data_IF_441657031664
#
_entry.id   IF_441657031664
#
_cell.length_a   1.000
_cell.length_b   1.000
_cell.length_c   1.000
_cell.angle_alpha   90.00
_cell.angle_beta   90.00
_cell.angle_gamma   90.00
#
_symmetry.space_group_name_H-M   'P 1'
#
loop_
_entity.id
_entity.type
_entity.pdbx_description
1 polymer ?
#
# COMPACT_ATOMS: atom_id res chain seq x y z
N UNK A 1 2.29 17.57 6.06
CA UNK A 1 1.23 17.06 4.92
C UNK A 1 1.67 16.19 4.24
N UNK A 2 0.96 15.25 3.84
CA UNK A 2 1.62 13.87 3.81
C UNK A 2 2.14 14.15 1.70
N UNK A 3 2.09 15.32 1.22
CA UNK A 3 2.39 15.30 -0.01
C UNK A 3 3.29 16.32 -1.41
N UNK A 4 3.92 16.19 -1.76
CA UNK A 4 4.84 17.23 -2.34
C UNK A 4 4.34 17.72 -3.42
N UNK A 5 3.48 18.56 -3.58
CA UNK A 5 2.90 19.28 -4.53
C UNK A 5 4.16 19.25 -5.38
N UNK A 6 4.66 20.30 -5.63
CA UNK A 6 5.96 20.56 -6.92
C UNK A 6 6.13 19.22 -7.56
N UNK A 7 6.27 18.46 -6.67
CA UNK A 7 6.66 16.66 -7.46
C UNK A 7 5.69 16.20 -7.71
N UNK A 8 4.10 16.64 -7.57
CA UNK A 8 2.76 15.96 -8.11
C UNK A 8 2.81 16.89 -9.35
N UNK A 9 3.67 18.02 -9.80
CA UNK A 9 3.02 18.91 -10.63
C UNK A 9 3.59 18.46 -12.28
N UNK A 10 4.82 18.09 -11.26
CA UNK A 10 5.95 17.18 -12.15
C UNK A 10 5.35 15.71 -13.34
N UNK A 11 4.67 15.15 -11.59
CA UNK A 11 4.64 13.52 -12.04
C UNK A 11 2.96 13.83 -13.06
N UNK A 12 2.29 14.31 -12.75
CA UNK A 12 1.44 14.32 -13.55
C UNK A 12 1.49 15.15 -15.03
N UNK A 13 2.58 16.09 -15.23
CA UNK A 13 2.97 16.09 -16.72
C UNK A 13 4.06 15.20 -17.02
N UNK A 14 4.14 14.33 -16.35
CA UNK A 14 5.34 13.02 -16.93
C UNK A 14 4.27 11.97 -17.43
N UNK A 15 3.15 11.57 -16.46
CA UNK A 15 2.15 10.76 -17.08
C UNK A 15 1.04 11.15 -18.20
N UNK A 16 0.98 12.40 -18.41
CA UNK A 16 0.70 13.23 -19.68
C UNK A 16 1.20 12.77 -20.58
N UNK A 17 2.75 12.92 -21.44
CA UNK A 17 3.63 12.25 -21.75
C UNK A 17 3.62 10.77 -21.96
N UNK A 18 3.59 10.28 -20.95
CA UNK A 18 3.68 8.48 -20.94
C UNK A 18 2.01 8.35 -21.68
N UNK A 19 0.89 9.13 -21.57
CA UNK A 19 -0.65 8.67 -22.03
C UNK A 19 -0.22 8.56 -23.07
N UNK A 20 0.50 9.82 -23.58
CA UNK A 20 0.14 9.70 -25.16
C UNK A 20 1.13 9.09 -26.11
N UNK A 21 2.35 8.54 -25.19
CA UNK A 21 3.47 7.28 -25.54
C UNK A 21 2.06 6.19 -25.96
N UNK A 22 1.93 5.56 -24.81
CA UNK A 22 0.86 4.59 -24.61
C UNK A 22 -0.31 5.08 -25.71
N UNK A 23 -0.93 6.00 -26.33
CA UNK A 23 -2.37 6.30 -26.94
C UNK A 23 -1.51 6.19 -28.37
N UNK A 24 -0.03 6.81 -28.89
CA UNK A 24 0.04 6.61 -30.03
C UNK A 24 0.55 5.27 -30.47
N UNK A 25 1.29 4.28 -29.84
CA UNK A 25 1.20 2.92 -30.00
C UNK A 25 0.48 1.81 -29.97
N UNK A 26 -0.98 2.49 -28.96
CA UNK A 26 -2.50 1.90 -29.52
C UNK A 26 -2.75 2.05 -30.72
N UNK A 27 -2.78 3.68 -31.44
CA UNK A 27 -3.50 4.04 -32.52
C UNK A 27 -2.84 3.39 -33.98
N UNK A 28 -1.27 3.26 -33.69
CA UNK A 28 -0.22 3.15 -34.96
C UNK A 28 -0.27 1.41 -34.69
N UNK A 29 -1.14 0.90 -34.08
CA UNK A 29 -1.15 -1.04 -34.27
C UNK A 29 0.21 -1.07 -33.16
N UNK A 30 1.40 -0.71 -33.01
CA UNK A 30 2.82 -1.37 -32.37
C UNK A 30 2.04 -2.19 -31.05
N UNK A 31 1.16 -1.63 -30.53
CA UNK A 31 0.77 -2.46 -29.07
C UNK A 31 0.72 -3.96 -29.67
N UNK A 32 -0.68 -3.67 -30.48
CA UNK A 32 -0.96 -5.45 -31.06
C UNK A 32 0.06 -5.94 -31.28
N UNK A 33 0.93 -5.45 -32.55
CA UNK A 33 1.72 -6.31 -33.28
C UNK A 33 2.88 -6.63 -32.63
N UNK A 34 3.63 -5.94 -31.31
CA UNK A 34 4.16 -6.35 -30.49
C UNK A 34 3.99 -7.51 -29.66
N UNK A 35 2.41 -7.54 -29.02
CA UNK A 35 1.66 -8.33 -27.69
C UNK A 35 1.88 -9.94 -29.11
N UNK A 36 1.43 -9.19 -29.95
CA UNK A 36 1.19 -10.73 -30.79
C UNK A 36 2.38 -11.63 -30.95
N UNK A 37 3.47 -10.97 -30.76
CA UNK A 37 4.78 -12.10 -30.71
C UNK A 37 5.12 -12.57 -29.23
N UNK A 38 3.67 -12.71 -28.22
CA UNK A 38 3.65 -13.38 -27.17
C UNK A 38 2.54 -14.73 -26.90
N UNK A 39 1.84 -14.69 -28.31
CA UNK A 39 0.83 -15.60 -28.60
C UNK A 39 1.43 -16.36 -29.26
N UNK A 40 1.12 -18.39 -28.79
CA UNK A 40 1.56 -19.35 -29.19
C UNK A 40 1.91 -19.64 -30.25
N UNK A 41 0.27 -19.17 -30.57
CA UNK A 41 -0.25 -19.46 -32.26
C UNK A 41 -0.35 -18.14 -33.36
N UNK A 42 0.23 -16.86 -32.46
CA UNK A 42 0.78 -15.38 -33.81
C UNK A 42 -0.74 -15.13 -33.98
N UNK A 43 -1.62 -15.32 -32.94
CA UNK A 43 -3.45 -14.94 -33.41
C UNK A 43 -3.63 -13.41 -33.63
N UNK A 44 -4.39 -12.70 -34.79
CA UNK A 44 -4.33 -11.42 -34.83
C UNK A 44 -5.01 -10.60 -33.52
N UNK A 45 -3.89 -10.35 -32.87
CA UNK A 45 -4.36 -8.84 -31.85
C UNK A 45 -5.82 -7.94 -32.48
N UNK A 46 -6.92 -7.90 -31.38
CA UNK A 46 -7.58 -6.93 -30.98
C UNK A 46 -7.87 -6.18 -30.27
N UNK A 47 -7.13 -5.00 -29.84
CA UNK A 47 -7.38 -3.82 -28.85
C UNK A 47 -9.23 -3.56 -28.72
N UNK A 48 -9.39 -4.07 -27.42
CA UNK A 48 -10.54 -3.15 -26.78
C UNK A 48 -9.69 -2.34 -25.53
N UNK A 49 -10.43 -1.29 -25.19
CA UNK A 49 -9.25 -0.72 -24.26
C UNK A 49 -7.89 -1.29 -23.68
N UNK A 50 -8.08 -2.16 -22.28
CA UNK A 50 -6.60 -2.75 -22.49
C UNK A 50 -6.78 -4.49 -22.53
N UNK A 51 -7.75 -4.77 -23.82
CA UNK A 51 -7.96 -6.39 -23.72
C UNK A 51 -7.11 -6.61 -25.00
N UNK A 52 -6.60 -7.77 -25.40
CA UNK A 52 -6.02 -8.02 -25.87
C UNK A 52 -6.23 -9.53 -26.94
N UNK A 53 -7.47 -9.64 -27.21
CA UNK A 53 -7.32 -11.36 -27.83
C UNK A 53 -7.87 -12.52 -26.26
N UNK A 54 -8.63 -11.48 -24.83
CA UNK A 54 -8.89 -12.14 -23.60
C UNK A 54 -7.55 -12.47 -22.92
N UNK A 55 -6.83 -11.42 -23.56
CA UNK A 55 -5.83 -11.19 -22.52
C UNK A 55 -5.57 -10.00 -21.94
N UNK A 56 -4.86 -9.97 -20.92
CA UNK A 56 -4.79 -8.22 -20.60
C UNK A 56 -3.19 -7.83 -20.32
N UNK A 57 -3.49 -6.52 -20.66
CA UNK A 57 -1.84 -6.14 -20.55
C UNK A 57 -1.44 -5.01 -19.85
N UNK A 58 -0.90 -4.74 -18.50
CA UNK A 58 -0.89 -3.93 -17.78
C UNK A 58 0.49 -3.25 -18.15
N UNK A 59 0.79 -1.81 -17.42
CA UNK A 59 1.46 -1.41 -17.66
C UNK A 59 1.82 -0.28 -17.01
N UNK A 60 2.87 -0.18 -15.30
CA UNK A 60 2.49 0.49 -14.75
C UNK A 60 3.14 2.33 -15.02
N UNK A 61 2.17 3.01 -14.40
CA UNK A 61 1.54 4.69 -14.81
C UNK A 61 2.81 5.45 -14.38
N UNK A 62 3.06 6.00 -14.99
CA UNK A 62 4.67 6.83 -14.80
C UNK A 62 4.62 7.70 -13.15
N UNK A 63 3.34 8.36 -13.64
CA UNK A 63 3.08 8.86 -11.67
C UNK A 63 3.37 8.38 -10.87
N UNK A 64 2.71 6.71 -11.24
CA UNK A 64 1.38 5.96 -9.26
C UNK A 64 3.39 5.15 -9.22
N UNK A 65 4.00 4.86 -10.33
CA UNK A 65 5.65 4.20 -9.29
C UNK A 65 6.63 5.29 -10.09
N UNK A 66 7.34 5.31 -9.17
CA UNK A 66 8.57 5.71 -9.04
C UNK A 66 9.47 4.97 -10.39
N UNK A 67 9.98 5.54 -11.46
CA UNK A 67 10.67 4.78 -12.77
C UNK A 67 11.60 3.61 -11.75
N UNK A 68 12.48 4.12 -11.29
CA UNK A 68 13.46 3.01 -10.53
C UNK A 68 13.28 1.96 -9.97
N UNK A 69 12.01 2.07 -9.32
CA UNK A 69 11.50 0.72 -9.06
C UNK A 69 10.43 0.19 -9.80
N UNK A 70 10.08 0.61 -10.57
CA UNK A 70 9.11 0.09 -11.72
C UNK A 70 9.21 -1.85 -12.01
N UNK A 71 10.21 -1.52 -12.36
CA UNK A 71 10.76 -3.09 -12.66
C UNK A 71 10.90 -4.10 -11.53
N UNK A 72 11.36 -3.69 -10.15
CA UNK A 72 11.34 -4.27 -8.87
C UNK A 72 10.32 -4.84 -8.50
N UNK A 73 8.85 -4.03 -8.67
CA UNK A 73 7.42 -3.53 -8.44
C UNK A 73 7.02 -4.74 -9.49
N UNK A 74 7.13 -4.86 -10.69
CA UNK A 74 6.55 -5.80 -11.87
C UNK A 74 6.95 -7.40 -11.45
N UNK A 75 8.34 -7.00 -11.18
CA UNK A 75 9.25 -8.76 -10.89
C UNK A 75 8.60 -9.45 -9.35
N UNK A 76 8.15 -8.68 -8.61
CA UNK A 76 7.99 -8.75 -7.37
C UNK A 76 6.32 -9.34 -7.04
N UNK A 77 5.41 -8.64 -8.23
CA UNK A 77 3.93 -8.68 -8.36
C UNK A 77 3.99 -10.66 -9.25
N UNK A 78 5.21 -10.35 -10.02
CA UNK A 78 5.32 -12.22 -10.90
C UNK A 78 5.45 -13.01 -9.81
N UNK A 79 6.29 -12.97 -9.06
CA UNK A 79 6.59 -13.95 -8.00
C UNK A 79 5.74 -14.54 -7.16
N UNK A 80 5.01 -13.26 -6.51
CA UNK A 80 3.78 -13.47 -5.83
C UNK A 80 2.52 -14.39 -5.90
N UNK A 81 2.81 -13.89 -7.62
CA UNK A 81 1.59 -14.94 -8.64
C UNK A 81 1.66 -16.18 -8.61
N UNK A 82 2.73 -16.05 -8.86
CA UNK A 82 3.57 -17.85 -8.59
C UNK A 82 3.82 -18.33 -8.03
N UNK A 83 4.19 -18.02 -6.54
CA UNK A 83 4.15 -18.65 -5.59
C UNK A 83 2.08 -18.67 -4.72
N UNK A 84 2.04 -17.93 -4.96
CA UNK A 84 0.55 -18.61 -4.52
C UNK A 84 -0.68 -19.21 -5.53
N UNK A 85 0.02 -19.09 -6.95
CA UNK A 85 -0.77 -20.53 -7.89
C UNK A 85 -0.21 -22.08 -7.35
N UNK A 86 1.52 -21.89 -7.00
CA UNK A 86 1.21 -22.86 -6.66
C UNK A 86 1.55 -23.72 -5.29
N UNK A 87 0.76 -22.75 -4.16
CA UNK A 87 0.96 -23.31 -2.78
C UNK A 87 -0.15 -23.25 -2.18
N UNK A 88 -1.32 -22.72 -3.06
CA UNK A 88 -2.26 -22.54 -2.90
C UNK A 88 -3.31 -22.93 -3.76
N UNK A 89 -4.57 -23.03 -3.32
CA UNK A 89 -5.93 -23.16 -4.18
C UNK A 89 -6.79 -21.76 -4.48
N UNK A 90 -5.62 -20.14 -4.35
CA UNK A 90 -6.35 -18.92 -4.61
C UNK A 90 -6.21 -18.77 -5.96
N UNK A 91 -7.69 -18.38 -6.28
CA UNK A 91 -7.49 -17.65 -8.13
C UNK A 91 -6.81 -17.07 -8.29
N UNK A 92 -5.67 -16.63 -8.87
CA UNK A 92 -4.70 -15.55 -9.56
C UNK A 92 -4.99 -15.86 -11.07
N UNK A 93 -4.42 -14.37 -12.21
CA UNK A 93 -4.17 -14.49 -13.20
C UNK A 93 -2.94 -15.54 -13.58
N UNK A 94 -2.98 -15.78 -14.63
CA UNK A 94 -2.28 -16.62 -15.69
C UNK A 94 -1.25 -15.96 -16.34
N UNK A 95 -0.24 -15.58 -15.66
CA UNK A 95 0.71 -14.84 -16.13
C UNK A 95 1.08 -15.10 -17.86
N UNK A 96 0.91 -14.93 -18.86
CA UNK A 96 1.23 -15.39 -20.21
C UNK A 96 3.02 -14.89 -20.69
N UNK A 97 3.50 -13.38 -20.43
CA UNK A 97 4.38 -13.03 -20.48
C UNK A 97 5.00 -11.70 -19.61
N UNK A 98 5.80 -11.21 -19.19
CA UNK A 98 6.46 -10.36 -18.61
C UNK A 98 7.32 -9.88 -19.23
N UNK A 99 7.81 -8.18 -18.63
CA UNK A 99 9.25 -7.98 -19.25
C UNK A 99 9.65 -6.75 -18.13
N UNK A 100 10.86 -6.14 -18.07
CA UNK A 100 11.55 -5.60 -17.79
C UNK A 100 11.23 -3.85 -18.64
N UNK A 101 11.27 -3.11 -18.64
CA UNK A 101 11.76 -1.51 -18.60
C UNK A 101 12.57 -1.72 -20.14
N UNK A 102 13.85 -2.11 -20.32
CA UNK A 102 14.45 -2.17 -21.16
C UNK A 102 14.26 -3.12 -22.29
N UNK A 103 13.23 -4.32 -21.61
CA UNK A 103 12.68 -5.22 -22.83
C UNK A 103 11.42 -5.15 -23.46
N UNK A 104 10.74 -3.87 -23.11
CA UNK A 104 9.88 -2.93 -23.76
C UNK A 104 9.92 -2.12 -25.12
N UNK A 105 10.23 -2.82 -26.36
CA UNK A 105 10.62 -2.21 -27.66
C UNK A 105 9.71 -0.92 -27.56
N UNK A 106 8.37 -0.85 -27.04
CA UNK A 106 7.76 0.66 -27.36
C UNK A 106 8.17 1.67 -26.20
N UNK A 107 9.39 1.66 -24.84
CA UNK A 107 10.05 2.46 -24.10
C UNK A 107 8.17 2.91 -23.20
N UNK A 108 7.38 1.98 -22.87
CA UNK A 108 6.21 2.32 -22.34
C UNK A 108 6.79 1.63 -20.65
N UNK A 109 8.01 1.56 -20.07
CA UNK A 109 8.06 0.93 -18.82
C UNK A 109 8.01 -0.70 -18.92
N UNK A 110 8.24 -1.44 -17.63
CA UNK A 110 7.90 -2.91 -17.30
C UNK A 110 6.19 -3.50 -17.95
N UNK A 111 6.03 -4.43 -18.18
CA UNK A 111 4.92 -5.49 -18.43
C UNK A 111 4.73 -6.35 -18.26
N UNK A 112 3.42 -6.75 -17.99
CA UNK A 112 2.40 -7.84 -17.68
C UNK A 112 1.44 -8.20 -18.35
N UNK A 113 1.37 -9.42 -19.34
CA UNK A 113 0.36 -10.13 -19.98
C UNK A 113 -0.33 -11.16 -19.28
N UNK A 114 -1.24 -11.10 -19.16
CA UNK A 114 -1.62 -12.55 -18.04
C UNK A 114 -3.56 -12.75 -18.70
N UNK A 115 -4.18 -13.62 -18.18
CA UNK A 115 -5.42 -13.83 -18.35
C UNK A 115 -6.40 -13.00 -17.67
N UNK A 116 -7.30 -12.48 -18.80
CA UNK A 116 -8.49 -11.55 -18.36
C UNK A 116 -9.46 -12.59 -17.18
N UNK A 117 -10.10 -12.15 -16.90
CA UNK A 117 -10.85 -12.81 -15.68
C UNK A 117 -12.15 -12.37 -15.53
N UNK A 118 -13.02 -13.38 -16.07
CA UNK A 118 -14.17 -13.01 -16.27
C UNK A 118 -15.09 -13.11 -14.87
N UNK A 119 -15.92 -11.55 -14.61
CA UNK A 119 -16.44 -11.15 -13.22
C UNK A 119 -16.57 -9.73 -13.39
N UNK A 120 -17.49 -9.53 -11.40
CA UNK A 120 -17.63 -8.02 -11.72
C UNK A 120 -16.62 -7.96 -10.43
N UNK A 121 -15.62 -6.81 -10.58
CA UNK A 121 -14.97 -6.79 -9.22
C UNK A 121 -15.76 -5.76 -8.16
N UNK A 122 -15.66 -6.54 -6.92
CA UNK A 122 -16.55 -6.26 -5.59
C UNK A 122 -16.92 -4.86 -5.36
N UNK A 123 -15.62 -4.06 -5.38
CA UNK A 123 -15.98 -2.89 -5.54
C UNK A 123 -17.45 -2.21 -6.33
N UNK A 124 -17.27 -2.93 -7.33
CA UNK A 124 -18.73 -2.27 -7.85
C UNK A 124 -20.36 -2.86 -7.45
N UNK A 125 -19.64 -3.95 -6.60
CA UNK A 125 -21.12 -4.64 -5.95
C UNK A 125 -21.05 -3.74 -4.38
N UNK A 126 -19.94 -3.92 -3.68
CA UNK A 126 -20.19 -3.34 -2.54
C UNK A 126 -19.98 -1.98 -2.03
N UNK A 127 -19.40 -0.98 -2.87
CA UNK A 127 -19.28 0.29 -2.74
C UNK A 127 -20.75 1.22 -3.84
N UNK A 128 -20.71 1.98 -2.95
CA UNK A 128 -21.61 3.08 -3.69
C UNK A 128 -21.48 4.87 -3.50
N UNK A 129 -21.66 5.50 -4.73
CA UNK A 129 -21.78 6.71 -4.20
C UNK A 129 -20.50 7.38 -4.29
N UNK A 130 -19.26 7.15 -4.54
CA UNK A 130 -18.10 7.55 -4.99
C UNK A 130 -17.64 7.26 -3.50
N UNK A 131 -17.98 6.58 -2.27
CA UNK A 131 -17.21 6.37 -1.32
C UNK A 131 -16.08 5.42 -1.44
N UNK A 132 -15.27 5.32 -0.55
CA UNK A 132 -14.26 4.12 -0.70
C UNK A 132 -14.70 3.04 0.39
N UNK A 133 -15.86 3.24 1.00
CA UNK A 133 -16.22 2.40 2.70
C UNK A 133 -17.47 1.20 1.51
N UNK A 134 -17.48 0.28 2.30
CA UNK A 134 -18.80 -0.46 2.53
C UNK A 134 -20.05 0.14 2.44
N UNK A 135 -20.50 0.32 1.49
CA UNK A 135 -22.23 1.10 1.50
C UNK A 135 -22.93 0.71 2.75
N UNK A 136 -23.94 1.18 2.87
CA UNK A 136 -24.96 0.90 3.71
C UNK A 136 -25.91 -0.06 2.84
N UNK A 137 -26.37 -0.99 4.21
CA UNK A 137 -27.25 -1.72 3.84
C UNK A 137 -27.18 -3.30 3.02
N UNK A 138 -25.58 -3.67 2.50
CA UNK A 138 -25.49 -5.30 2.48
C UNK A 138 -25.79 -5.78 3.72
N UNK A 139 -26.36 -6.91 3.17
CA UNK A 139 -26.83 -7.69 3.98
C UNK A 139 -25.56 -8.89 4.67
N UNK A 140 -25.68 -8.93 6.14
CA UNK A 140 -24.77 -9.34 6.90
C UNK A 140 -24.05 -10.32 6.15
N UNK A 141 -24.95 -11.43 6.11
CA UNK A 141 -25.39 -12.61 4.90
C UNK A 141 -24.11 -12.66 3.81
N UNK A 142 -23.95 -11.57 3.00
CA UNK A 142 -23.20 -11.58 1.70
C UNK A 142 -22.02 -10.76 2.21
N UNK A 143 -21.84 -10.23 3.85
CA UNK A 143 -20.53 -9.63 3.81
C UNK A 143 -19.75 -11.01 3.76
N UNK A 144 -20.83 -12.16 5.31
CA UNK A 144 -19.89 -13.56 5.52
C UNK A 144 -19.87 -14.25 4.60
N UNK A 145 -20.64 -14.23 4.07
CA UNK A 145 -20.00 -15.19 2.75
C UNK A 145 -18.90 -14.94 1.58
N UNK A 146 -18.47 -13.27 1.84
CA UNK A 146 -17.39 -12.63 1.28
C UNK A 146 -16.09 -13.49 2.66
N UNK A 147 -15.93 -12.63 3.33
CA UNK A 147 -15.12 -12.95 4.10
C UNK A 147 -15.04 -14.45 4.80
N UNK A 148 -15.82 -15.64 4.62
CA UNK A 148 -15.50 -16.89 4.78
C UNK A 148 -14.57 -17.01 3.78
N UNK A 149 -14.82 -16.84 2.37
CA UNK A 149 -13.86 -17.07 1.02
C UNK A 149 -12.29 -16.33 1.20
N UNK A 150 -12.68 -15.28 2.07
CA UNK A 150 -11.53 -14.05 2.00
C UNK A 150 -10.91 -15.16 3.13
N UNK A 151 -11.28 -15.70 4.58
CA UNK A 151 -10.13 -16.15 5.46
C UNK A 151 -9.71 -17.46 5.02
N UNK A 152 -10.29 -18.29 3.95
CA UNK A 152 -9.82 -19.60 3.66
C UNK A 152 -8.40 -19.44 2.60
N UNK A 153 -8.46 -18.08 1.91
CA UNK A 153 -7.39 -18.02 1.21
C UNK A 153 -6.13 -17.39 2.45
N UNK A 154 -6.79 -16.81 3.49
CA UNK A 154 -5.92 -15.80 4.47
C UNK A 154 -4.97 -17.10 5.18
N UNK A 155 -5.91 -17.81 5.64
CA UNK A 155 -5.39 -19.44 6.47
C UNK A 155 -4.35 -20.42 5.28
N UNK A 156 -4.61 -20.09 3.94
CA UNK A 156 -3.50 -20.85 2.70
C UNK A 156 -2.21 -19.96 2.59
N UNK A 157 -2.40 -18.49 2.69
CA UNK A 157 -1.56 -17.49 2.60
C UNK A 157 -1.00 -17.52 4.16
N UNK A 158 -0.87 -17.94 5.22
CA UNK A 158 -0.19 -18.04 6.11
C UNK A 158 0.02 -19.44 6.79
N UNK A 159 -0.02 -20.35 5.25
CA UNK A 159 1.51 -21.41 5.50
C UNK A 159 2.05 -21.45 4.78
N UNK A 160 2.42 -20.06 4.13
CA UNK A 160 3.76 -19.67 3.25
C UNK A 160 4.64 -18.67 4.49
N UNK A 161 5.70 -19.85 4.70
CA UNK A 161 6.80 -19.48 5.42
C UNK A 161 7.86 -18.73 4.87
N UNK A 162 8.80 -17.72 5.40
CA UNK A 162 10.39 -16.96 5.26
C UNK A 162 10.89 -17.56 6.53
N UNK A 163 12.15 -17.43 5.90
CA UNK A 163 12.86 -17.70 6.87
C UNK A 163 13.60 -15.99 7.25
N UNK A 164 13.38 -15.09 6.84
CA UNK A 164 13.76 -13.50 7.01
C UNK A 164 12.48 -12.67 6.49
N UNK A 165 12.30 -11.30 7.18
CA UNK A 165 11.20 -10.22 6.50
C UNK A 165 12.48 -9.61 5.67
N UNK A 166 11.65 -9.28 4.22
CA UNK A 166 12.48 -8.83 3.21
C UNK A 166 11.57 -9.01 1.79
N UNK A 167 12.54 -8.88 0.79
CA UNK A 167 12.04 -9.25 -0.29
C UNK A 167 11.69 -10.33 -0.64
N UNK A 168 10.85 -10.86 -1.68
CA UNK A 168 10.39 -12.11 -2.17
C UNK A 168 11.56 -12.75 -2.71
N UNK A 169 12.04 -13.85 -2.31
CA UNK A 169 12.54 -14.89 -3.16
C UNK A 169 12.38 -14.63 -4.84
N UNK A 170 13.56 -14.59 -5.51
CA UNK A 170 13.28 -14.54 -7.31
C UNK A 170 13.30 -15.78 -8.28
N UNK A 171 12.99 -16.74 -7.76
CA UNK A 171 13.08 -18.10 -8.70
C UNK A 171 12.81 -18.22 -9.94
N UNK A 172 11.36 -17.38 -10.43
CA UNK A 172 10.82 -17.17 -11.61
C UNK A 172 11.32 -16.38 -12.89
N UNK A 173 11.60 -15.29 -12.12
CA UNK A 173 11.98 -13.92 -12.93
C UNK A 173 13.65 -13.72 -12.27
N UNK A 174 14.24 -14.42 -11.27
CA UNK A 174 16.00 -13.79 -11.46
C UNK A 174 15.91 -12.58 -11.39
N UNK A 175 14.75 -11.73 -11.01
CA UNK A 175 15.50 -10.32 -10.77
C UNK A 175 16.45 -10.19 -9.28
N UNK A 176 17.29 -9.67 -9.80
CA UNK A 176 18.74 -8.50 -9.09
C UNK A 176 17.85 -7.85 -7.82
N UNK A 177 16.86 -8.43 -7.10
CA UNK A 177 16.00 -7.76 -6.04
C UNK A 177 17.67 -7.39 -4.78
N UNK A 178 16.96 -6.13 -4.21
CA UNK A 178 17.30 -5.95 -3.05
C UNK A 178 17.01 -6.68 -2.28
N UNK A 179 17.53 -6.97 -0.90
CA UNK A 179 16.76 -7.80 0.25
C UNK A 179 15.49 -7.30 1.04
N UNK A 180 15.58 -5.47 1.03
CA UNK A 180 15.04 -4.77 1.82
C UNK A 180 13.48 -4.80 0.99
N UNK A 181 12.50 -5.20 1.20
CA UNK A 181 10.87 -5.17 1.23
C UNK A 181 11.17 -3.60 0.25
N UNK A 182 10.70 -3.90 -0.69
CA UNK A 182 9.95 -2.68 -1.50
C UNK A 182 8.15 -2.80 -0.80
N UNK A 183 7.98 -1.90 0.04
CA UNK A 183 6.39 -1.99 0.89
C UNK A 183 5.93 -0.75 -0.09
N UNK A 184 4.46 -1.11 -0.22
CA UNK A 184 3.46 0.18 -0.33
C UNK A 184 4.24 1.53 0.48
N UNK A 185 4.07 1.46 1.54
CA UNK A 185 4.72 2.58 2.31
C UNK A 185 5.92 3.47 2.22
N UNK A 186 6.91 2.51 2.12
CA UNK A 186 8.33 3.46 1.40
C UNK A 186 8.12 3.83 0.16
N UNK A 187 7.56 3.03 -0.70
CA UNK A 187 7.21 3.99 -1.96
C UNK A 187 6.40 5.29 -1.79
N UNK A 188 5.76 5.18 -1.24
CA UNK A 188 4.22 6.46 -0.85
C UNK A 188 5.64 7.29 -0.31
N UNK A 189 6.34 7.39 0.57
CA UNK A 189 7.28 8.17 1.08
C UNK A 189 8.13 8.92 -0.10
N UNK A 190 8.37 7.80 -0.82
CA UNK A 190 9.00 8.90 -1.97
C UNK A 190 8.63 9.57 -2.88
N UNK A 191 7.34 8.66 -3.54
CA UNK A 191 6.97 9.03 -4.97
C UNK A 191 5.74 10.30 -4.33
N UNK A 192 5.09 10.29 -3.23
CA UNK A 192 4.48 11.25 -2.52
C UNK A 192 5.22 12.47 -1.94
N UNK A 193 6.12 11.92 -0.47
CA UNK A 193 6.97 13.15 -0.22
C UNK A 193 8.29 13.63 -0.63
N UNK A 194 9.01 12.49 -1.76
CA UNK A 194 10.13 12.83 -2.15
C UNK A 194 11.10 12.67 -1.33
N UNK A 195 11.04 11.67 -0.59
CA UNK A 195 11.95 11.37 0.53
C UNK A 195 12.58 9.56 0.34
N UNK A 196 13.46 9.27 0.13
CA UNK A 196 14.12 7.97 0.11
C UNK A 196 14.28 7.68 1.77
N UNK A 197 13.55 6.90 1.86
CA UNK A 197 14.15 5.81 3.38
C UNK A 197 14.18 5.04 3.40
N UNK A 198 14.75 4.20 2.21
CA UNK A 198 15.26 2.43 1.81
C UNK A 198 16.25 2.03 3.34
N UNK A 199 17.10 3.29 2.90
CA UNK A 199 18.16 3.20 3.89
C UNK A 199 19.41 1.76 3.01
N UNK A 200 20.20 1.81 3.85
CA UNK A 200 21.29 0.55 3.54
C UNK A 200 20.71 -0.60 4.17
N UNK A 201 19.85 -1.49 3.49
CA UNK A 201 19.22 -2.83 4.38
C UNK A 201 19.77 -4.09 2.92
N UNK A 202 20.66 -4.50 2.68
CA UNK A 202 20.96 -5.62 2.02
C UNK A 202 20.58 -7.22 2.45
N UNK A 203 20.79 -7.23 3.71
CA UNK A 203 20.16 -8.56 4.37
C UNK A 203 18.63 -8.40 4.61
N UNK A 204 18.05 -7.68 4.63
CA UNK A 204 16.36 -7.94 5.01
C UNK A 204 16.45 -7.64 6.41
N UNK A 205 15.24 -8.44 7.37
CA UNK A 205 15.64 -8.06 8.89
C UNK A 205 15.23 -9.85 9.37
N UNK A 206 15.66 -10.06 10.42
CA UNK A 206 15.79 -11.22 10.71
C UNK A 206 15.08 -11.30 12.40
N UNK A 207 14.46 -9.98 12.87
CA UNK A 207 13.44 -10.10 13.66
C UNK A 207 12.46 -8.80 13.10
N UNK A 208 10.84 -9.33 13.79
CA UNK A 208 9.66 -8.42 13.71
C UNK A 208 9.89 -7.14 14.38
N UNK A 209 10.53 -7.01 15.65
CA UNK A 209 11.01 -5.78 16.00
C UNK A 209 12.20 -4.78 15.52
N UNK A 210 13.29 -5.81 14.71
CA UNK A 210 13.88 -4.80 14.18
C UNK A 210 13.02 -4.19 12.87
N UNK A 211 12.05 -4.89 12.04
CA UNK A 211 11.53 -4.15 11.27
C UNK A 211 10.55 -3.59 11.36
N UNK A 212 9.69 -2.95 13.08
CA UNK A 212 8.56 -2.43 13.24
C UNK A 212 9.79 -1.20 13.42
N UNK A 213 10.89 -1.04 14.08
CA UNK A 213 11.81 -0.26 14.47
C UNK A 213 12.19 0.58 13.04
N UNK A 214 12.48 -0.01 11.80
CA UNK A 214 12.71 0.19 10.50
C UNK A 214 11.64 1.53 9.64
N UNK A 215 10.62 0.64 9.60
CA UNK A 215 9.22 1.25 9.24
C UNK A 215 8.92 2.52 10.06
N UNK A 216 8.94 2.57 11.43
CA UNK A 216 8.50 4.06 12.29
C UNK A 216 9.85 5.11 11.90
N UNK A 217 11.10 3.94 11.69
CA UNK A 217 11.79 5.07 10.98
C UNK A 217 12.02 6.10 9.65
N UNK A 218 11.44 5.19 9.22
CA UNK A 218 10.96 5.82 7.59
C UNK A 218 10.01 6.97 7.64
N UNK A 219 9.15 6.63 8.75
CA UNK A 219 7.81 8.29 9.30
C UNK A 219 8.94 9.18 9.61
N UNK A 220 10.08 8.67 10.92
CA UNK A 220 10.70 9.94 10.98
C UNK A 220 11.68 9.94 10.37
N UNK A 221 12.22 9.81 8.98
CA UNK A 221 12.86 10.00 8.09
C UNK A 221 12.13 11.35 7.04
N UNK A 222 10.84 10.74 6.54
CA UNK A 222 9.72 11.64 6.32
C UNK A 222 10.13 13.13 7.16
N UNK A 223 9.15 12.67 8.02
CA UNK A 223 9.17 14.34 8.89
C UNK A 223 10.07 15.17 9.17
N UNK A 224 11.52 14.70 9.39
CA UNK A 224 12.92 15.23 9.41
C UNK A 224 13.04 15.79 7.92
N UNK A 225 13.26 15.05 6.57
CA UNK A 225 13.20 15.30 5.55
C UNK A 225 12.57 15.99 4.46
N UNK A 226 11.33 15.40 4.80
CA UNK A 226 10.25 16.47 3.90
C UNK A 226 10.19 17.80 4.29
N UNK A 227 10.36 18.71 3.30
CA UNK A 227 10.13 20.21 3.85
C UNK A 227 9.13 20.45 4.41
N UNK A 228 7.75 20.01 3.70
CA UNK A 228 6.53 20.60 4.16
C UNK A 228 5.96 19.35 4.76
N UNK A 229 6.38 19.02 5.57
CA UNK A 229 5.67 17.47 6.53
C UNK A 229 4.97 17.75 7.48
N UNK A 230 5.06 19.39 7.75
CA UNK A 230 4.31 20.26 9.01
C UNK A 230 3.43 21.32 8.30
N UNK A 231 2.17 21.71 9.24
CA UNK A 231 1.79 22.67 8.56
C UNK A 231 1.94 23.96 9.39
N UNK A 232 2.82 23.85 10.63
CA UNK A 232 3.08 24.57 11.47
C UNK A 232 3.51 23.94 12.60
N UNK A 233 3.65 24.67 13.82
CA UNK A 233 4.30 24.44 15.10
C UNK A 233 3.19 23.50 16.34
N UNK A 234 2.22 23.57 15.55
CA UNK A 234 1.39 22.12 16.57
C UNK A 234 1.64 21.12 15.81
N UNK A 235 1.47 21.30 14.57
CA UNK A 235 2.27 19.94 13.58
C UNK A 235 2.72 19.57 13.48
N UNK A 236 4.27 20.17 13.70
CA UNK A 236 5.53 19.94 14.40
C UNK A 236 5.62 18.87 15.51
N UNK A 237 5.16 19.71 16.77
CA UNK A 237 5.12 19.16 18.16
C UNK A 237 4.56 17.52 18.39
N UNK A 238 3.49 17.73 17.68
CA UNK A 238 2.13 16.45 17.24
C UNK A 238 2.82 15.35 16.74
N UNK A 239 3.39 15.75 15.87
CA UNK A 239 4.01 14.19 14.91
C UNK A 239 5.25 13.42 15.63
N UNK A 240 6.14 14.56 16.32
CA UNK A 240 7.36 14.46 16.81
C UNK A 240 6.70 13.40 17.61
N UNK A 241 6.04 13.79 18.99
CA UNK A 241 5.64 13.53 19.78
C UNK A 241 4.75 12.00 19.47
N UNK A 242 3.84 12.03 18.63
CA UNK A 242 3.24 10.64 18.51
C UNK A 242 4.30 9.42 17.49
N UNK A 243 5.19 9.84 17.11
CA UNK A 243 6.56 8.81 16.80
C UNK A 243 6.71 8.70 17.83
N UNK A 244 7.49 9.47 19.01
CA UNK A 244 7.91 9.06 19.80
C UNK A 244 7.50 7.80 20.89
N UNK A 245 5.54 8.25 20.55
CA UNK A 245 4.69 7.07 21.59
C UNK A 245 5.30 5.96 20.52
N UNK A 246 4.60 5.77 19.84
CA UNK A 246 4.64 4.34 18.62
C UNK A 246 6.09 3.95 19.24
N UNK A 247 6.94 4.35 18.55
CA UNK A 247 8.60 4.18 18.89
C UNK A 247 8.73 3.37 20.25
N UNK A 248 8.25 3.89 21.07
CA UNK A 248 8.17 3.25 22.62
C UNK A 248 7.18 2.08 23.04
N UNK A 249 6.04 2.07 22.32
CA UNK A 249 4.92 0.82 22.01
C UNK A 249 5.67 -0.15 21.32
N UNK A 250 6.45 0.12 20.64
CA UNK A 250 7.12 -1.36 19.81
C UNK A 250 7.87 -2.32 20.46
N UNK A 251 8.55 -2.85 21.34
CA UNK A 251 8.82 -3.19 22.17
C UNK A 251 8.00 -4.42 22.65
N UNK A 252 6.88 -3.60 23.41
CA UNK A 252 5.47 -4.23 23.99
C UNK A 252 4.49 -4.76 23.44
N UNK A 253 4.20 -3.88 21.95
CA UNK A 253 3.42 -4.69 20.94
C UNK A 253 4.01 -5.63 20.31
N UNK A 254 4.65 -6.02 20.24
CA UNK A 254 5.41 -7.20 19.37
C UNK A 254 5.48 -8.47 20.14
N UNK A 255 4.46 -9.71 19.65
CA UNK A 255 4.33 -10.81 19.99
C UNK A 255 5.79 -11.32 19.74
N UNK A 256 6.28 -11.78 21.34
CA UNK A 256 7.17 -12.48 21.40
C UNK A 256 7.64 -13.89 20.76
N UNK A 257 6.87 -14.62 20.29
CA UNK A 257 6.59 -15.72 19.51
C UNK A 257 6.97 -15.89 18.36
N UNK A 258 6.31 -14.98 17.93
CA UNK A 258 6.41 -14.86 16.20
C UNK A 258 7.63 -13.26 15.94
N UNK A 259 8.30 -13.04 17.30
CA UNK A 259 9.68 -12.26 16.37
C UNK A 259 10.37 -12.67 15.78
N UNK A 260 11.27 -13.69 15.81
CA UNK A 260 12.11 -14.50 14.93
C UNK A 260 11.33 -15.26 13.96
N UNK A 261 10.04 -14.95 13.48
CA UNK A 261 9.49 -15.57 12.77
C UNK A 261 8.62 -16.95 12.93
N UNK A 262 7.94 -17.78 11.79
CA UNK A 262 8.01 -17.78 10.90
C UNK A 262 7.61 -16.33 10.18
N UNK A 263 8.20 -15.86 9.07
CA UNK A 263 7.66 -14.95 8.46
C UNK A 263 6.66 -15.43 7.36
N UNK A 264 5.78 -14.25 7.27
CA UNK A 264 4.65 -14.44 5.95
C UNK A 264 4.72 -13.57 4.89
N UNK A 265 3.83 -14.36 3.64
CA UNK A 265 3.75 -13.50 2.28
C UNK A 265 2.77 -12.33 3.49
N UNK A 266 2.93 -11.30 2.95
CA UNK A 266 2.42 -10.09 2.74
C UNK A 266 2.38 -9.37 1.61
N UNK A 267 1.30 -8.72 1.61
CA UNK A 267 0.93 -8.02 -0.13
C UNK A 267 0.12 -6.46 0.59
N UNK A 268 0.60 -5.31 0.36
CA UNK A 268 -0.02 -4.25 1.00
C UNK A 268 -1.22 -3.53 0.27
N UNK A 269 -1.61 -4.39 -1.10
CA UNK A 269 -2.82 -4.22 -1.91
C UNK A 269 -3.41 -5.53 -1.51
N UNK A 270 -3.68 -6.29 -0.88
CA UNK A 270 -4.67 -7.46 -0.77
C UNK A 270 -5.59 -7.10 0.22
N UNK A 271 -6.45 -6.59 -0.66
CA UNK A 271 -8.02 -5.83 -0.35
C UNK A 271 -9.10 -6.09 -1.36
N UNK A 272 -9.83 -6.30 -0.38
CA UNK A 272 -11.85 -6.27 -1.01
C UNK A 272 -11.92 -5.95 -2.48
N UNK A 273 -11.35 -4.95 -2.67
CA UNK A 273 -10.98 -3.91 -4.08
C UNK A 273 -10.40 -4.56 -5.10
N UNK A 274 -9.54 -5.46 -5.01
CA UNK A 274 -8.93 -6.50 -5.87
C UNK A 274 -9.38 -7.88 -5.65
N UNK A 275 -10.87 -7.78 -5.67
CA UNK A 275 -11.61 -9.02 -5.98
C UNK A 275 -12.42 -9.25 -7.01
N UNK A 276 -12.52 -10.13 -7.59
CA UNK A 276 -13.34 -10.31 -8.93
C UNK A 276 -14.44 -11.49 -8.39
N UNK A 277 -15.93 -11.16 -8.34
CA UNK A 277 -16.75 -12.15 -7.97
C UNK A 277 -17.53 -12.63 -9.12
N UNK A 278 -17.91 -14.21 -9.21
CA UNK A 278 -18.81 -14.50 -10.68
C UNK A 278 -19.81 -13.58 -11.16
N UNK A 279 -20.80 -12.62 -10.14
CA UNK A 279 -21.50 -11.83 -10.84
C UNK A 279 -22.07 -11.21 -9.78
N UNK A 280 -23.08 -10.10 -9.75
CA UNK A 280 -23.99 -9.63 -8.91
C UNK A 280 -24.38 -10.02 -7.66
N UNK A 281 -24.87 -11.53 -8.07
CA UNK A 281 -25.91 -12.38 -7.60
C UNK A 281 -25.23 -13.70 -7.20
N UNK A 282 -24.11 -13.44 -7.45
CA UNK A 282 -23.01 -15.01 -7.12
C UNK A 282 -21.62 -14.45 -6.93
N UNK A 283 -21.91 -14.31 -5.55
CA UNK A 283 -20.46 -13.20 -4.72
C UNK A 283 -19.46 -14.41 -4.68
N UNK A 284 -18.79 -15.72 -5.10
CA UNK A 284 -18.27 -16.59 -5.32
C UNK A 284 -17.16 -15.86 -5.78
N UNK A 285 -15.83 -15.94 -5.23
CA UNK A 285 -14.65 -15.22 -5.85
C UNK A 285 -14.24 -16.46 -7.04
N UNK A 286 -13.52 -15.42 -8.24
CA UNK A 286 -13.43 -16.05 -8.94
C UNK A 286 -12.20 -15.98 -9.52
N UNK A 287 -11.01 -14.48 -8.99
CA UNK A 287 -10.31 -14.13 -9.09
C UNK A 287 -9.63 -13.08 -7.50
N UNK A 288 -8.33 -13.49 -7.12
CA UNK A 288 -7.80 -12.09 -7.04
C UNK A 288 -6.62 -11.65 -7.59
N UNK A 289 -6.79 -10.14 -7.80
CA UNK A 289 -5.94 -9.60 -8.86
C UNK A 289 -4.98 -8.61 -7.85
N UNK A 290 -4.20 -7.96 -8.98
CA UNK A 290 -3.57 -6.57 -8.43
C UNK A 290 -2.75 -6.82 -6.84
N UNK A 291 -1.99 -8.41 -7.17
CA UNK A 291 -1.29 -8.41 -6.21
C UNK A 291 0.27 -7.90 -5.63
N UNK A 292 0.31 -6.17 -5.47
CA UNK A 292 1.40 -5.73 -6.05
C UNK A 292 2.23 -5.39 -3.91
N UNK A 293 2.90 -4.71 -4.24
CA UNK A 293 3.62 -4.41 -3.12
C UNK A 293 3.56 -5.67 -2.20
N UNK A 294 3.95 -7.18 -2.92
CA UNK A 294 4.27 -8.30 -1.80
C UNK A 294 5.48 -8.84 -1.43
N UNK A 295 5.81 -9.00 0.12
CA UNK A 295 6.79 -9.04 0.81
C UNK A 295 6.53 -10.24 1.57
N UNK A 296 8.10 -11.02 2.00
CA UNK A 296 8.04 -11.46 3.39
C UNK A 296 7.93 -10.78 4.59
N UNK A 297 7.29 -10.49 5.61
CA UNK A 297 6.95 -9.93 6.27
C UNK A 297 6.30 -10.22 7.67
N UNK A 298 6.45 -9.36 8.89
CA UNK A 298 6.02 -10.12 9.99
C UNK A 298 4.36 -11.16 10.15
N UNK A 299 4.51 -12.09 10.37
CA UNK A 299 3.22 -13.14 10.96
C UNK A 299 2.38 -11.85 11.79
N UNK A 300 2.33 -10.99 12.68
CA UNK A 300 1.44 -10.20 13.50
C UNK A 300 0.95 -9.01 12.22
N UNK A 301 1.28 -8.72 11.27
CA UNK A 301 0.84 -7.95 10.74
C UNK A 301 0.31 -8.52 9.62
N UNK A 302 0.23 -9.84 9.55
CA UNK A 302 -0.86 -10.76 8.71
C UNK A 302 -1.92 -11.13 9.30
N UNK A 303 -1.90 -11.62 10.80
CA UNK A 303 -2.50 -11.80 11.78
C UNK A 303 -3.05 -10.78 12.89
N UNK A 304 -3.28 -9.22 12.42
CA UNK A 304 -3.87 -8.61 12.78
C UNK A 304 -5.35 -8.49 11.75
N UNK A 305 -6.08 -7.86 13.22
CA UNK A 305 -7.54 -6.79 12.03
C UNK A 305 -7.66 -6.60 10.91
N UNK A 306 -7.92 -6.96 10.12
CA UNK A 306 -7.64 -6.36 8.51
C UNK A 306 -8.13 -5.23 8.16
N UNK A 307 -7.16 -4.68 8.04
CA UNK A 307 -7.42 -2.91 6.97
C UNK A 307 -8.79 -3.00 6.09
N UNK A 308 -8.81 -3.47 5.43
CA UNK A 308 -9.84 -3.59 4.23
C UNK A 308 -11.36 -4.51 4.10
N UNK A 309 -11.25 -4.75 6.06
CA UNK A 309 -13.02 -5.17 6.49
C UNK A 309 -13.76 -4.09 5.59
N UNK A 310 -13.95 -3.02 5.77
CA UNK A 310 -14.86 -1.79 5.19
C UNK A 310 -14.14 -1.43 3.36
N UNK A 311 -13.07 -2.08 2.86
CA UNK A 311 -12.68 -2.11 1.78
C UNK A 311 -11.70 -1.26 1.87
N UNK A 312 -11.68 0.08 2.67
CA UNK A 312 -10.52 1.26 2.38
C UNK A 312 -9.84 1.09 4.03
N UNK A 313 -8.45 1.46 3.94
CA UNK A 313 -7.69 1.03 4.81
C UNK A 313 -8.05 2.73 5.86
N UNK A 314 -7.83 2.23 6.87
CA UNK A 314 -9.03 2.97 7.91
C UNK A 314 -8.08 4.63 8.53
N UNK A 315 -7.11 5.10 7.38
CA UNK A 315 -6.18 5.77 7.61
C UNK A 315 -6.71 7.25 7.00
N UNK A 316 -7.27 7.78 6.35
CA UNK A 316 -8.04 8.73 5.45
C UNK A 316 -9.03 9.91 6.43
N UNK A 317 -9.23 10.66 5.56
CA UNK A 317 -10.03 11.99 6.25
C UNK A 317 -11.59 11.19 6.56
N UNK A 318 -12.20 10.65 6.04
CA UNK A 318 -13.83 9.73 5.87
C UNK A 318 -13.32 8.59 7.39
N UNK A 319 -12.48 8.54 8.00
CA UNK A 319 -11.92 8.13 9.32
C UNK A 319 -11.54 8.53 10.55
N UNK A 320 -11.53 9.94 10.41
CA UNK A 320 -10.91 10.62 11.20
C UNK A 320 -11.98 11.09 12.06
N UNK A 321 -11.29 11.66 13.72
CA UNK A 321 -12.67 11.52 14.57
C UNK A 321 -13.04 13.25 14.15
N UNK A 322 -14.01 13.58 13.90
CA UNK A 322 -14.65 15.04 13.99
C UNK A 322 -14.66 15.42 15.52
N UNK A 323 -14.33 16.57 16.05
CA UNK A 323 -14.79 17.48 17.20
C UNK A 323 -14.49 16.06 18.51
N UNK A 324 -13.67 15.35 18.66
CA UNK A 324 -13.89 13.78 19.51
C UNK A 324 -14.40 12.59 19.26
N UNK A 325 -16.00 13.06 17.92
CA UNK A 325 -16.89 12.40 18.06
C UNK A 325 -15.83 10.89 16.71
N UNK A 326 -16.71 9.75 17.33
CA UNK A 326 -16.02 8.48 16.32
C UNK A 326 -16.79 8.74 14.62
N UNK A 327 -15.71 8.14 13.69
CA UNK A 327 -16.53 8.48 12.53
C UNK A 327 -17.62 7.27 12.28
N UNK A 328 -18.59 7.59 11.52
CA UNK A 328 -20.13 6.72 11.51
C UNK A 328 -19.35 5.14 11.56
N UNK A 329 -18.10 4.80 10.13
CA UNK A 329 -17.95 3.73 9.75
C UNK A 329 -16.96 3.02 11.31
N UNK A 330 -16.91 3.60 12.73
CA UNK A 330 -16.93 2.74 13.38
C UNK A 330 -17.27 1.87 14.04
N UNK A 331 -18.56 1.89 14.25
CA UNK A 331 -19.53 0.60 14.74
C UNK A 331 -19.54 -0.31 13.52
N UNK A 332 -19.67 -0.24 12.34
CA UNK A 332 -19.48 -1.17 11.46
C UNK A 332 -18.08 -2.01 11.24
N UNK A 333 -17.10 -1.18 11.35
CA UNK A 333 -15.41 -1.77 11.14
C UNK A 333 -16.01 -2.76 12.32
N UNK A 334 -16.25 -2.31 13.88
CA UNK A 334 -16.27 -3.56 14.45
C UNK A 334 -17.14 -4.68 14.42
N UNK A 335 -18.56 -4.28 13.86
CA UNK A 335 -19.40 -6.00 13.35
C UNK A 335 -18.26 -6.55 12.75
N UNK A 336 -17.83 -6.01 11.41
CA UNK A 336 -17.62 -6.95 10.37
C UNK A 336 -16.24 -7.75 10.59
N UNK A 337 -15.12 -6.59 11.92
CA UNK A 337 -14.60 -7.51 12.75
C UNK A 337 -14.63 -8.59 13.54
N UNK A 338 -15.85 -8.70 13.99
CA UNK A 338 -16.53 -9.73 14.88
C UNK A 338 -17.22 -11.13 13.82
N UNK A 339 -17.81 -10.76 12.85
CA UNK A 339 -17.89 -11.14 11.44
C UNK A 339 -16.75 -12.19 10.96
N UNK A 340 -15.51 -11.41 10.34
CA UNK A 340 -14.37 -12.06 10.46
C UNK A 340 -13.49 -12.79 11.36
N UNK A 341 -13.85 -12.50 12.63
CA UNK A 341 -13.33 -13.46 13.57
C UNK A 341 -13.74 -14.50 13.70
N UNK A 342 -15.47 -14.65 13.37
CA UNK A 342 -16.06 -16.39 13.49
C UNK A 342 -15.68 -16.78 12.78
N UNK A 343 -15.69 -16.49 11.19
CA UNK A 343 -15.27 -17.05 10.09
C UNK A 343 -14.48 -17.73 10.02
N UNK A 344 -13.14 -17.04 10.59
CA UNK A 344 -11.58 -17.50 10.48
C UNK A 344 -11.55 -18.14 11.60
N UNK A 345 -11.88 -18.31 12.58
CA UNK A 345 -12.26 -19.82 13.78
C UNK A 345 -12.89 -20.72 13.27
N UNK A 346 -13.87 -20.52 12.42
CA UNK A 346 -14.65 -22.19 12.04
C UNK A 346 -13.73 -22.15 10.83
N UNK A 347 -13.37 -21.65 9.89
CA UNK A 347 -12.17 -21.97 8.55
C UNK A 347 -11.58 -23.07 8.90
N UNK A 348 -10.80 -22.34 9.97
CA UNK A 348 -9.25 -22.71 10.27
C UNK A 348 -9.32 -23.94 11.42
N UNK A 349 -10.17 -24.10 12.00
CA UNK A 349 -11.14 -25.63 12.72
C UNK A 349 -11.21 -26.27 12.33
N UNK A 350 -12.01 -26.26 10.56
CA UNK A 350 -12.16 -27.24 9.40
C UNK A 350 -11.01 -27.29 8.44
N UNK A 351 -10.34 -26.56 8.81
CA UNK A 351 -8.92 -27.05 7.77
C UNK A 351 -8.00 -27.70 8.40
N UNK A 352 -7.64 -27.21 10.06
CA UNK A 352 -6.57 -28.04 10.83
C UNK A 352 -7.35 -29.37 11.48
N UNK A 353 -8.46 -29.85 11.67
CA UNK A 353 -8.97 -30.08 12.44
C UNK A 353 -8.80 -30.18 13.64
N UNK A 354 -9.24 -29.35 14.47
CA UNK A 354 -8.89 -28.60 15.45
C UNK A 354 -7.29 -28.91 16.02
N UNK A 355 -6.50 -29.08 15.26
CA UNK A 355 -4.89 -28.82 15.51
C UNK A 355 -4.36 -27.66 15.27
N UNK A 356 -4.37 -26.80 15.94
CA UNK A 356 -3.63 -25.59 15.90
C UNK A 356 -5.17 -24.62 15.44
N UNK A 357 -5.10 -23.21 16.19
CA UNK A 357 -5.54 -21.79 15.96
C UNK A 357 -4.39 -20.97 15.74
N UNK A 358 -3.73 -20.69 14.93
CA UNK A 358 -2.29 -19.90 14.97
C UNK A 358 -2.96 -18.79 15.07
N UNK A 359 -3.69 -18.84 13.38
CA UNK A 359 -4.30 -17.41 12.64
C UNK A 359 -5.21 -16.53 13.63
N UNK A 360 -6.30 -17.52 14.35
CA UNK A 360 -7.62 -16.70 14.85
C UNK A 360 -6.69 -16.22 16.48
N UNK A 361 -5.75 -17.19 16.66
CA UNK A 361 -5.34 -16.68 18.25
C UNK A 361 -4.00 -15.71 17.92
N UNK A 362 -3.59 -15.84 16.97
CA UNK A 362 -3.01 -14.21 16.61
C UNK A 362 -3.53 -13.44 16.79
N UNK A 363 -4.80 -12.93 15.73
CA UNK A 363 -5.70 -11.99 15.74
C UNK A 363 -6.36 -11.77 17.29
N UNK A 364 -7.11 -12.60 17.66
CA UNK A 364 -7.40 -12.42 19.11
C UNK A 364 -6.32 -11.42 19.87
N UNK A 365 -5.08 -11.89 20.22
CA UNK A 365 -3.97 -11.39 20.79
C UNK A 365 -3.97 -10.16 20.15
N UNK A 366 -4.00 -9.60 19.11
CA UNK A 366 -3.67 -8.20 18.48
C UNK A 366 -4.49 -7.21 18.99
N UNK A 367 -6.03 -7.92 18.94
CA UNK A 367 -6.79 -7.18 19.60
C UNK A 367 -6.87 -6.70 20.78
N UNK A 368 -6.71 -7.84 21.99
CA UNK A 368 -6.68 -7.43 23.10
C UNK A 368 -5.31 -7.20 23.73
N UNK A 369 -4.35 -7.26 22.87
CA UNK A 369 -3.26 -6.11 23.44
C UNK A 369 -3.21 -4.87 22.33
N UNK A 370 -3.68 -4.17 21.75
CA UNK A 370 -4.13 -3.06 20.82
C UNK A 370 -2.83 -3.02 20.14
N UNK A 371 -2.37 -4.33 19.94
CA UNK A 371 -0.81 -4.44 18.44
C UNK A 371 -1.71 -4.23 17.20
N UNK A 372 -2.77 -4.26 16.80
CA UNK A 372 -3.50 -4.43 15.43
C UNK A 372 -3.73 -3.12 14.71
N UNK A 373 -3.95 -2.24 15.82
CA UNK A 373 -3.79 -0.49 16.02
C UNK A 373 -2.45 0.26 15.62
N UNK A 374 -1.27 -0.33 15.97
CA UNK A 374 0.31 -0.32 16.30
C UNK A 374 0.49 -0.77 14.93
N UNK A 375 0.01 -1.65 13.81
CA UNK A 375 0.27 -2.70 12.63
C UNK A 375 -0.46 -1.46 11.89
N UNK A 376 -1.66 -1.13 11.71
CA UNK A 376 -2.03 -0.15 10.95
C UNK A 376 -1.57 0.95 10.68
N UNK A 377 -1.08 2.18 11.94
CA UNK A 377 -0.57 3.09 12.05
C UNK A 377 0.82 2.89 11.12
N UNK A 378 1.66 1.59 11.78
CA UNK A 378 3.31 1.37 11.06
C UNK A 378 3.03 1.17 9.64
N UNK A 379 1.98 0.40 9.13
CA UNK A 379 1.71 0.14 7.64
C UNK A 379 1.05 1.16 6.52
N UNK A 380 1.16 2.45 7.03
CA UNK A 380 0.78 3.01 6.13
C UNK A 380 1.15 4.85 6.09
N UNK A 381 2.12 4.90 6.74
CA UNK A 381 2.56 6.13 6.76
C UNK A 381 1.86 7.03 6.92
N UNK A 382 2.08 8.67 6.84
CA UNK A 382 2.38 9.41 7.82
C UNK A 382 0.83 9.62 8.20
N UNK A 383 0.45 9.42 10.13
CA UNK A 383 -0.76 9.84 9.93
C UNK A 383 -0.61 10.58 10.67
N UNK A 384 -2.25 11.10 11.50
CA UNK A 384 -2.49 12.48 11.94
C UNK A 384 -3.32 11.77 13.65
N UNK A 385 -3.01 12.61 14.42
CA UNK A 385 -3.78 12.10 15.86
C UNK A 385 -4.93 11.64 15.90
N UNK A 386 -6.07 12.76 15.11
CA UNK A 386 -7.39 12.01 15.06
C UNK A 386 -8.07 11.12 14.17
N UNK A 387 -6.66 10.22 13.44
CA UNK A 387 -7.04 9.21 12.41
C UNK A 387 -7.35 7.39 13.59
N UNK A 388 -8.55 7.16 13.00
CA UNK A 388 -9.37 6.20 13.82
C UNK A 388 -8.07 5.01 14.33
N UNK A 389 -7.18 4.52 13.47
CA UNK A 389 -5.73 3.79 14.52
C UNK A 389 -5.33 4.26 15.72
N UNK A 390 -5.10 5.62 15.50
CA UNK A 390 -4.55 6.16 16.53
C UNK A 390 -4.97 6.64 18.04
N UNK A 391 -6.48 7.26 17.60
CA UNK A 391 -7.69 7.23 18.36
C UNK A 391 -7.82 5.79 18.89
N UNK A 392 -8.20 4.73 18.40
CA UNK A 392 -8.54 3.62 18.91
C UNK A 392 -6.90 2.80 19.68
N UNK A 393 -5.79 3.09 19.23
CA UNK A 393 -4.91 2.91 20.01
C UNK A 393 -4.80 3.60 21.48
N UNK A 394 -4.75 5.25 21.50
CA UNK A 394 -5.27 5.73 22.96
C UNK A 394 -6.20 4.95 23.75
N UNK A 395 -7.24 5.06 23.07
CA UNK A 395 -8.43 4.25 24.00
C UNK A 395 -8.05 3.21 24.53
N UNK A 396 -7.20 2.20 23.99
CA UNK A 396 -6.88 1.22 24.33
C UNK A 396 -5.64 1.45 25.61
N UNK A 397 -4.81 2.13 25.35
CA UNK A 397 -3.56 2.77 26.34
C UNK A 397 -4.38 3.34 27.59
N UNK A 398 -5.40 3.93 27.43
CA UNK A 398 -6.05 4.85 28.44
C UNK A 398 -5.69 6.63 28.04
N UNK A 399 -6.48 7.36 27.74
CA UNK A 399 -6.41 8.62 27.66
C UNK A 399 -5.37 9.50 28.70
N UNK A 400 -5.41 9.15 29.39
CA UNK A 400 -4.26 10.04 30.42
C UNK A 400 -2.96 9.56 30.49
N UNK A 401 -2.58 8.11 30.29
CA UNK A 401 -1.07 8.03 30.20
C UNK A 401 -0.45 8.22 28.72
N UNK A 402 -1.77 8.19 27.85
CA UNK A 402 -1.57 9.01 26.52
C UNK A 402 -1.31 10.50 26.42
N UNK A 403 -2.06 11.05 26.51
CA UNK A 403 -2.10 12.97 27.09
C UNK A 403 -0.90 13.04 27.98
N UNK A 404 -0.18 12.43 28.98
CA UNK A 404 0.81 12.40 29.36
C UNK A 404 2.09 12.92 29.45
N UNK A 405 1.82 11.58 27.97
CA UNK A 405 3.17 11.33 27.08
C UNK A 405 3.24 12.01 25.72
N UNK A 406 2.26 12.57 25.40
CA UNK A 406 2.00 13.51 24.20
C UNK A 406 2.80 15.12 25.10
N UNK A 407 2.10 15.30 26.03
CA UNK A 407 2.92 16.78 26.68
C UNK A 407 4.45 16.49 26.89
N UNK A 408 4.71 14.88 27.80
CA UNK A 408 6.08 14.94 27.77
C UNK A 408 7.03 15.19 26.66
N UNK A 409 6.56 14.85 25.70
CA UNK A 409 7.63 14.73 24.13
C UNK A 409 7.27 15.83 23.34
N UNK A 410 6.24 16.73 23.65
CA UNK A 410 6.33 17.93 22.91
C UNK A 410 7.26 18.89 23.67
N UNK A 411 6.94 19.27 24.81
CA UNK A 411 7.51 20.28 25.76
C UNK A 411 9.13 20.56 25.93
N UNK A 412 10.13 20.12 24.99
CA UNK A 412 11.26 19.90 25.01
C UNK A 412 12.25 20.81 24.52
N UNK A 413 13.48 21.29 24.29
CA UNK A 413 14.33 21.79 24.34
C UNK A 413 14.60 21.31 22.70
N UNK A 414 14.74 20.25 22.64
CA UNK A 414 15.07 19.49 21.35
C UNK A 414 13.67 19.83 20.50
N UNK A 415 12.67 19.91 20.91
CA UNK A 415 11.32 19.69 20.25
C UNK A 415 11.34 21.05 19.39
N UNK A 416 11.83 21.90 20.79
CA UNK A 416 11.78 23.56 19.96
C UNK A 416 12.75 24.27 18.65
N UNK A 417 13.88 23.36 18.98
CA UNK A 417 14.99 23.08 18.10
C UNK A 417 14.54 22.39 16.74
N UNK A 418 13.79 21.30 16.71
CA UNK A 418 12.94 20.83 15.58
C UNK A 418 12.27 21.42 14.91
N UNK A 419 11.40 22.18 15.68
CA UNK A 419 10.37 22.99 15.06
C UNK A 419 10.72 24.55 14.25
N UNK A 420 11.96 25.17 15.57
CA UNK A 420 12.55 26.41 14.08
C UNK A 420 13.13 25.54 12.78
N UNK A 421 14.05 24.72 12.95
CA UNK A 421 14.57 24.22 11.79
C UNK A 421 13.53 23.70 10.79
N UNK A 422 12.23 23.00 11.20
CA UNK A 422 11.15 22.53 10.22
C UNK A 422 10.41 23.70 9.52
N UNK A 423 9.85 24.76 10.49
CA UNK A 423 9.49 25.75 10.21
C UNK A 423 10.43 26.61 8.65
N UNK A 424 11.98 26.50 9.12
CA UNK A 424 12.53 27.28 7.92
C UNK A 424 12.77 26.00 6.80
N UNK A 425 12.41 24.91 6.72
CA UNK A 425 12.33 23.93 5.58
C UNK A 425 11.30 24.38 4.56
N UNK A 426 9.95 24.64 5.61
CA UNK A 426 9.09 24.85 5.03
C UNK A 426 8.34 26.07 4.58
N UNK A 427 9.23 27.17 4.85
CA UNK A 427 9.46 28.70 4.02
C UNK A 427 10.28 28.45 3.11
N UNK A 428 11.18 27.21 2.69
CA UNK A 428 11.95 27.09 1.47
C UNK A 428 11.28 26.33 0.57
N UNK A 429 9.89 25.44 0.94
CA UNK A 429 9.60 24.42 -0.23
C UNK A 429 8.28 25.68 -0.32
N UNK A 430 7.93 26.32 -0.19
CA UNK A 430 6.71 27.03 0.11
C UNK A 430 7.20 28.62 -1.67
N UNK A 431 8.56 29.00 -0.85
CA UNK A 431 9.26 29.38 -2.44
C UNK A 431 9.67 28.63 -3.74
N UNK A 432 9.68 27.56 -3.74
CA UNK A 432 10.06 26.18 -4.19
C UNK A 432 8.68 25.97 -5.09
N UNK A 433 7.85 25.59 -4.76
CA UNK A 433 6.32 25.70 -4.78
C UNK A 433 5.64 26.96 -5.26
N UNK A 434 5.89 27.98 -5.13
CA UNK A 434 5.06 28.99 -5.87
C UNK A 434 5.76 29.29 -7.43
N UNK A 435 7.09 28.85 -7.30
CA UNK A 435 7.90 28.58 -8.66
C UNK A 435 7.81 27.66 -10.03
N UNK A 436 7.41 26.33 -9.41
CA UNK A 436 6.50 25.45 -9.83
C UNK A 436 5.02 25.41 -10.40
N UNK A 437 4.11 26.29 -9.41
CA UNK A 437 3.24 26.24 -9.97
C UNK A 437 3.36 27.86 -10.69
N UNK A 438 3.94 28.88 -11.33
CA UNK A 438 4.01 29.58 -11.80
C UNK A 438 4.36 28.63 -13.18
N UNK A 439 5.32 27.62 -13.44
CA UNK A 439 5.91 27.41 -14.60
C UNK A 439 4.44 26.36 -14.45
N UNK A 440 4.09 25.74 -13.88
CA UNK A 440 2.36 25.20 -14.80
C UNK A 440 1.56 25.90 -14.78
N UNK A 441 1.31 27.01 -14.82
CA UNK A 441 0.97 28.32 -15.51
C UNK A 441 0.90 28.58 -16.71
N UNK A 442 2.11 28.88 -17.04
CA UNK A 442 2.45 28.71 -17.93
C UNK A 442 3.02 27.52 -19.49
N UNK A 443 3.14 26.47 -18.20
CA UNK A 443 2.32 25.23 -19.72
C UNK A 443 1.26 24.81 -19.95
N UNK A 444 0.15 25.30 -18.53
CA UNK A 444 -1.09 25.53 -19.42
C UNK A 444 -1.47 26.55 -20.05
N UNK A 445 -0.95 27.68 -20.26
CA UNK A 445 -1.01 28.43 -20.99
C UNK A 445 -0.59 28.57 -22.37
N UNK A 446 0.21 27.27 -22.29
CA UNK A 446 1.21 27.07 -23.86
C UNK A 446 1.83 27.74 -23.69
N UNK A 447 2.49 28.75 -23.21
CA UNK A 447 3.72 29.27 -22.74
C UNK A 447 4.88 28.30 -22.74
N UNK A 448 4.68 27.04 -22.29
CA UNK A 448 5.84 26.57 -22.15
C UNK A 448 5.77 25.23 -22.61
N UNK A 449 6.09 24.23 -22.92
CA UNK A 449 6.20 22.80 -23.51
C UNK A 449 5.96 21.96 -22.25
N UNK A 450 5.23 20.59 -22.25
CA UNK A 450 5.36 19.77 -20.87
C UNK A 450 6.81 19.31 -21.15
N UNK A 451 7.26 19.20 -22.12
CA UNK A 451 8.83 18.80 -21.78
C UNK A 451 10.13 19.54 -21.01
N UNK A 452 9.56 20.69 -21.48
CA UNK A 452 10.02 22.18 -20.94
C UNK A 452 9.96 22.18 -19.81
N UNK A 453 8.68 22.05 -18.87
CA UNK A 453 8.08 21.70 -17.90
C UNK A 453 9.06 20.37 -17.08
N UNK A 454 9.57 19.66 -17.13
CA UNK A 454 9.33 18.49 -17.00
C UNK A 454 11.23 18.73 -16.49
N UNK A 455 11.67 19.14 -17.51
CA UNK A 455 12.87 19.51 -17.45
C UNK A 455 13.72 20.61 -16.50
N UNK A 456 12.69 21.96 -16.45
CA UNK A 456 12.93 22.98 -15.27
C UNK A 456 12.79 22.23 -14.08
N UNK A 457 11.43 21.82 -14.21
CA UNK A 457 11.05 21.17 -12.52
C UNK A 457 11.97 20.34 -11.82
N UNK A 458 12.19 19.08 -13.07
CA UNK A 458 13.14 17.96 -12.68
C UNK A 458 14.66 18.84 -11.85
N UNK A 459 15.09 19.84 -12.24
CA UNK A 459 16.37 20.30 -12.31
C UNK A 459 16.18 21.01 -11.32
N UNK A 460 14.73 22.11 -10.85
CA UNK A 460 14.62 22.77 -9.41
C UNK A 460 14.56 21.68 -8.68
N UNK A 461 14.15 21.03 -8.64
CA UNK A 461 14.10 19.66 -7.35
C UNK A 461 14.89 19.02 -6.98
N UNK A 462 16.03 18.63 -7.64
CA UNK A 462 17.37 18.11 -7.80
C UNK A 462 18.28 19.20 -7.12
N UNK A 463 17.81 20.88 -7.42
CA UNK A 463 19.02 21.56 -6.58
C UNK A 463 18.53 22.13 -5.55
N UNK A 464 17.50 22.00 -5.03
CA UNK A 464 16.70 22.31 -3.46
C UNK A 464 16.76 21.13 -2.35
#
# INVERSE_FOLDING_TARGET
MDYHNPLNLLHMAEESDWVNKVNMARVDGRICTWAQGFHPKNLSCRLHGGFLNAWFLRLPRASSVSPEYADEKVAMEVEAIHLIREKTSIPVPEIYAWGLAEENPLGLGPFMLMSFIDGVCLTDVFAEGGSRLLKEGIPDADIEYVYRQMARFMLQLFKIDFGRIGTLPTPRTNYPAPSRPLTWKVHEILRAGGVNTFGDRNEGFSTTREYFQYVNNQDWQQLRRQHNSIAGPWTARSSYASLKILQSLIPELTNTTYDRGPFKLICDDFRLGNVIVRSKDDLTIASVVDLEWAYAGPAQLFGSAPWWLLMDRPVNSEWDFEEGEAPKATDRYFKCLEIYKRVLAEEEANMTGNQGKELSELLQWSEDSGAMWLHMLLSSGFFDTPSFPCMQLRKHRGAEWWDERMDGYRDTEEVETFVTNKLNDLAAYDKVEEKVEHYKALMDSKEMTTEDFIYTVSTLLSSS
#
